data_IF_854267739257
#
_entry.id   IF_854267739257
#
_cell.length_a   1.000
_cell.length_b   1.000
_cell.length_c   1.000
_cell.angle_alpha   90.00
_cell.angle_beta   90.00
_cell.angle_gamma   90.00
#
_symmetry.space_group_name_H-M   'P 1'
#
loop_
_entity.id
_entity.type
_entity.pdbx_description
1 polymer ?
#
# COMPACT_ATOMS: atom_id res chain seq x y z
N UNK A 1 6.89 2.60 0.53
CA UNK A 1 7.02 3.07 -0.86
C UNK A 1 6.69 1.47 -1.72
N UNK A 2 6.22 1.32 -2.91
CA UNK A 2 6.16 0.27 -3.80
C UNK A 2 6.83 1.09 -5.23
N UNK A 3 7.92 -0.10 -5.32
CA UNK A 3 8.55 0.14 -6.64
C UNK A 3 8.10 -1.32 -7.52
N UNK A 4 7.51 -0.87 -8.93
CA UNK A 4 7.00 -1.73 -9.60
C UNK A 4 7.54 -1.88 -10.90
N UNK A 5 7.78 -2.51 -12.24
CA UNK A 5 8.38 -3.21 -12.94
C UNK A 5 7.22 -2.59 -14.12
N UNK A 6 7.23 -1.99 -15.15
CA UNK A 6 6.68 -1.48 -15.82
C UNK A 6 5.25 -1.96 -16.34
N UNK A 7 5.42 -3.34 -16.78
CA UNK A 7 4.02 -4.16 -16.50
C UNK A 7 3.44 -4.42 -15.61
N UNK A 8 3.76 -3.82 -14.43
CA UNK A 8 2.76 -3.91 -12.92
C UNK A 8 2.54 -2.68 -12.87
N UNK A 9 3.04 -1.62 -13.18
CA UNK A 9 3.06 0.00 -13.28
C UNK A 9 1.33 0.25 -14.58
N UNK A 10 1.48 -0.46 -15.05
CA UNK A 10 0.34 -0.39 -16.58
C UNK A 10 -0.49 -0.97 -15.85
N UNK A 11 -1.11 -2.02 -14.74
CA UNK A 11 -2.11 -2.75 -13.98
C UNK A 11 -2.14 -2.04 -12.65
N UNK A 12 -1.70 -0.62 -12.35
CA UNK A 12 -1.97 -0.07 -11.46
C UNK A 12 -3.10 0.03 -11.44
N UNK A 13 -4.08 0.03 -10.63
CA UNK A 13 -5.80 0.63 -10.61
C UNK A 13 -5.72 1.46 -8.71
N UNK A 14 -5.32 1.20 -8.25
CA UNK A 14 -5.16 2.18 -6.79
C UNK A 14 -3.83 1.71 -5.64
N UNK A 15 -3.56 2.74 -5.10
CA UNK A 15 -2.58 2.41 -4.01
C UNK A 15 -2.93 2.90 -2.75
N UNK A 16 -2.50 2.84 -1.74
CA UNK A 16 -2.39 3.44 -0.36
C UNK A 16 -1.67 2.90 0.90
N UNK A 17 -2.28 3.37 2.02
CA UNK A 17 -1.74 3.02 3.58
C UNK A 17 -2.76 3.37 3.87
N UNK A 18 -2.86 2.11 5.31
CA UNK A 18 -3.83 2.36 6.40
C UNK A 18 -3.29 2.77 7.58
N UNK A 19 -2.96 4.33 7.43
CA UNK A 19 -2.40 5.65 8.19
C UNK A 19 -3.20 5.08 9.65
N UNK A 20 -4.99 4.63 9.58
CA UNK A 20 -5.48 4.64 10.98
C UNK A 20 -4.93 3.57 11.96
N UNK A 21 -4.15 2.41 11.23
CA UNK A 21 -3.96 1.40 12.17
C UNK A 21 -2.87 2.02 13.23
N UNK A 22 -2.42 3.11 12.61
CA UNK A 22 -1.12 3.90 13.63
C UNK A 22 -1.11 3.93 14.40
N UNK A 23 -2.87 4.41 14.64
CA UNK A 23 -3.98 5.02 15.71
C UNK A 23 -4.20 3.92 17.18
N UNK A 24 -4.13 2.54 16.86
CA UNK A 24 -4.15 1.77 18.13
C UNK A 24 -3.35 1.25 19.12
N UNK A 25 -3.84 0.13 20.13
CA UNK A 25 -3.11 0.37 21.10
C UNK A 25 -1.55 -0.02 20.72
N UNK A 26 -0.89 0.03 21.37
CA UNK A 26 0.44 -0.62 21.04
C UNK A 26 1.00 -0.50 19.37
N UNK A 27 0.71 0.32 18.36
CA UNK A 27 0.82 -0.09 16.90
C UNK A 27 2.40 -0.08 16.70
N UNK A 28 2.42 -0.63 15.50
CA UNK A 28 4.25 -0.78 14.85
C UNK A 28 3.95 0.53 14.61
N UNK A 29 5.38 1.35 14.29
CA UNK A 29 6.59 2.30 13.88
C UNK A 29 5.89 2.38 12.34
N UNK A 30 5.15 1.64 11.48
CA UNK A 30 5.27 1.00 10.28
C UNK A 30 3.56 1.43 9.94
N UNK A 31 2.65 1.07 8.79
CA UNK A 31 1.76 1.35 8.86
C UNK A 31 1.50 0.61 7.69
N UNK A 32 0.68 -0.91 7.45
CA UNK A 32 0.54 -1.07 6.04
C UNK A 32 0.31 -0.34 4.44
N UNK A 33 1.08 -0.68 3.69
CA UNK A 33 1.09 0.36 2.19
C UNK A 33 0.35 -1.29 1.18
N UNK A 34 -0.63 -0.71 0.36
CA UNK A 34 -0.96 -1.82 -0.74
C UNK A 34 -1.32 -0.75 -2.06
N UNK A 35 -0.72 -2.23 -2.78
CA UNK A 35 -1.52 -1.73 -4.30
C UNK A 35 -2.51 -2.61 -4.80
N UNK A 36 -3.39 -1.72 -5.86
CA UNK A 36 -4.52 -2.82 -5.99
C UNK A 36 -3.95 -2.78 -8.10
N UNK A 37 -3.88 -3.79 -8.62
CA UNK A 37 -3.71 -4.02 -9.72
C UNK A 37 -4.68 -4.86 -10.39
N UNK A 38 -5.26 -4.48 -11.58
CA UNK A 38 -6.24 -4.94 -12.65
C UNK A 38 -5.49 -6.32 -13.23
N UNK A 39 -6.72 -7.43 -13.44
CA UNK A 39 -6.67 -8.70 -13.38
C UNK A 39 -7.13 -9.43 -14.47
#
# INVERSE_FOLDING_TARGET
HALLTPQCADLLTDCGIDSEIRGREKPSDHVPLWVELDA
#
